data_IF_594954430142
#
_entry.id   IF_594954430142
#
_cell.length_a   1.000
_cell.length_b   1.000
_cell.length_c   1.000
_cell.angle_alpha   90.00
_cell.angle_beta   90.00
_cell.angle_gamma   90.00
#
_symmetry.space_group_name_H-M   'P 1'
#
loop_
_entity.id
_entity.type
_entity.pdbx_description
1 polymer ?
2 non-polymer ?
#
# COMPACT_ATOMS: atom_id res chain seq x y z
N UNK A 21 -17.19 -32.61 -1.92
CA UNK A 21 -15.95 -33.34 -1.52
C UNK A 21 -14.77 -32.40 -1.37
N UNK A 22 -14.73 -31.64 -0.27
CA UNK A 22 -13.65 -30.65 -0.07
C UNK A 22 -12.37 -31.32 0.42
N UNK A 23 -11.24 -31.01 -0.22
CA UNK A 23 -9.93 -31.56 0.19
C UNK A 23 -9.37 -30.81 1.38
N UNK A 24 -8.43 -31.44 2.08
CA UNK A 24 -7.78 -30.76 3.24
C UNK A 24 -6.58 -29.98 2.74
N UNK A 25 -6.28 -28.86 3.40
CA UNK A 25 -5.16 -28.02 2.96
C UNK A 25 -3.83 -28.63 3.34
N UNK A 26 -2.86 -28.81 2.39
CA UNK A 26 -1.54 -29.28 2.76
C UNK A 26 -0.80 -28.35 3.74
N UNK A 27 -0.12 -28.94 4.72
CA UNK A 27 0.67 -28.15 5.70
C UNK A 27 2.02 -27.84 5.07
N UNK A 28 2.37 -26.56 5.06
CA UNK A 28 3.68 -26.13 4.47
C UNK A 28 4.80 -26.72 5.32
N UNK A 29 5.76 -27.33 4.67
CA UNK A 29 6.92 -27.92 5.36
C UNK A 29 7.59 -26.88 6.26
N UNK A 30 7.93 -27.29 7.47
CA UNK A 30 8.63 -26.39 8.40
C UNK A 30 9.36 -27.13 9.49
N UNK A 31 9.67 -26.43 10.58
CA UNK A 31 10.40 -27.02 11.72
C UNK A 31 9.55 -28.12 12.35
N UNK A 32 10.12 -29.30 12.66
CA UNK A 32 9.38 -30.36 13.33
C UNK A 32 8.55 -29.93 14.54
N UNK A 33 8.94 -28.87 15.24
CA UNK A 33 8.26 -28.49 16.50
C UNK A 33 7.66 -27.08 16.40
N UNK A 34 8.33 -26.17 15.71
CA UNK A 34 7.91 -24.75 15.68
C UNK A 34 7.10 -24.45 14.39
N UNK A 35 6.97 -25.42 13.47
CA UNK A 35 6.31 -25.22 12.17
C UNK A 35 6.99 -24.12 11.35
N UNK A 36 6.20 -23.18 10.83
CA UNK A 36 6.70 -22.08 9.96
C UNK A 36 7.08 -20.83 10.77
N UNK A 37 7.18 -20.88 12.09
CA UNK A 37 7.40 -19.65 12.92
C UNK A 37 8.71 -18.98 12.52
N UNK A 38 9.79 -19.75 12.39
CA UNK A 38 11.14 -19.20 12.08
C UNK A 38 11.15 -18.74 10.62
N UNK A 39 10.54 -19.52 9.74
CA UNK A 39 10.57 -19.22 8.28
C UNK A 39 9.81 -17.91 8.03
N UNK A 40 8.65 -17.72 8.67
CA UNK A 40 7.79 -16.53 8.51
C UNK A 40 8.48 -15.30 9.13
N UNK A 41 9.33 -15.49 10.15
CA UNK A 41 10.09 -14.40 10.83
C UNK A 41 11.33 -14.02 9.99
N UNK A 42 12.05 -14.97 9.41
CA UNK A 42 13.36 -14.71 8.76
C UNK A 42 13.12 -14.23 7.33
N UNK A 43 12.21 -14.87 6.58
CA UNK A 43 12.04 -14.60 5.12
C UNK A 43 10.61 -14.94 4.73
N UNK A 44 9.60 -14.16 5.16
CA UNK A 44 8.21 -14.50 4.91
C UNK A 44 7.87 -14.54 3.40
N UNK A 45 8.48 -13.65 2.61
CA UNK A 45 8.21 -13.57 1.15
C UNK A 45 8.65 -14.84 0.42
N UNK A 46 9.85 -15.37 0.73
CA UNK A 46 10.38 -16.62 0.15
C UNK A 46 9.58 -17.81 0.65
N UNK A 47 9.10 -17.75 1.89
CA UNK A 47 8.30 -18.84 2.48
C UNK A 47 6.96 -18.94 1.72
N UNK A 48 6.41 -17.79 1.34
CA UNK A 48 5.10 -17.78 0.63
C UNK A 48 5.25 -18.41 -0.75
N UNK A 49 6.34 -18.07 -1.44
CA UNK A 49 6.58 -18.59 -2.81
C UNK A 49 6.89 -20.10 -2.75
N UNK A 50 7.64 -20.54 -1.75
CA UNK A 50 7.94 -21.98 -1.58
C UNK A 50 6.63 -22.74 -1.31
N UNK A 51 5.75 -22.15 -0.49
CA UNK A 51 4.48 -22.79 -0.17
C UNK A 51 3.66 -23.08 -1.43
N UNK A 52 3.59 -22.12 -2.36
CA UNK A 52 2.89 -22.34 -3.64
C UNK A 52 3.64 -23.36 -4.49
N UNK A 53 4.95 -23.19 -4.64
CA UNK A 53 5.77 -24.08 -5.49
C UNK A 53 5.69 -25.54 -5.04
N UNK A 54 5.73 -25.80 -3.75
CA UNK A 54 5.80 -27.20 -3.26
C UNK A 54 4.44 -27.75 -2.78
N UNK A 55 3.51 -26.89 -2.36
CA UNK A 55 2.27 -27.41 -1.74
C UNK A 55 0.99 -26.98 -2.47
N UNK A 56 1.03 -25.94 -3.29
CA UNK A 56 -0.15 -25.61 -4.08
C UNK A 56 -0.76 -24.25 -3.86
N UNK A 57 -2.00 -24.05 -4.32
CA UNK A 57 -2.65 -22.72 -4.28
C UNK A 57 -3.43 -22.50 -2.98
N UNK A 58 -3.89 -23.56 -2.31
CA UNK A 58 -4.50 -23.39 -0.97
C UNK A 58 -3.68 -24.18 0.03
N UNK A 59 -2.99 -23.46 0.92
CA UNK A 59 -2.06 -24.13 1.86
C UNK A 59 -2.40 -23.72 3.28
N UNK A 60 -1.75 -24.35 4.24
CA UNK A 60 -1.94 -23.96 5.66
C UNK A 60 -0.57 -23.83 6.33
N UNK A 61 -0.38 -22.75 7.07
CA UNK A 61 0.88 -22.53 7.80
C UNK A 61 0.67 -22.92 9.25
N UNK A 62 1.56 -23.77 9.77
CA UNK A 62 1.45 -24.25 11.16
C UNK A 62 2.39 -23.43 12.05
N UNK A 63 1.93 -23.09 13.24
CA UNK A 63 2.79 -22.39 14.22
C UNK A 63 3.19 -23.38 15.30
N UNK A 64 4.24 -23.06 16.05
CA UNK A 64 4.68 -23.95 17.14
C UNK A 64 5.00 -23.11 18.36
N UNK A 65 4.99 -23.66 19.59
CA UNK A 65 4.61 -25.05 19.83
C UNK A 65 3.13 -25.36 19.58
N UNK A 66 2.75 -26.62 19.37
CA UNK A 66 1.34 -26.99 19.24
C UNK A 66 0.44 -26.31 20.27
N UNK A 67 -0.63 -25.66 19.80
CA UNK A 67 -1.59 -25.02 20.71
C UNK A 67 -1.38 -23.52 20.86
N UNK A 68 -0.35 -22.98 20.22
CA UNK A 68 -0.06 -21.54 20.41
C UNK A 68 -1.04 -20.74 19.57
N UNK A 69 -1.15 -21.10 18.29
CA UNK A 69 -2.00 -20.32 17.37
C UNK A 69 -2.65 -21.27 16.38
N UNK A 70 -3.84 -20.94 15.92
CA UNK A 70 -4.54 -21.77 14.91
C UNK A 70 -3.80 -21.69 13.59
N UNK A 71 -3.99 -22.71 12.75
CA UNK A 71 -3.35 -22.71 11.41
C UNK A 71 -3.82 -21.50 10.62
N UNK A 72 -2.89 -20.83 9.94
CA UNK A 72 -3.27 -19.69 9.06
C UNK A 72 -3.34 -20.24 7.64
N UNK A 73 -4.45 -20.00 6.96
CA UNK A 73 -4.63 -20.54 5.61
C UNK A 73 -4.13 -19.51 4.60
N UNK A 74 -3.82 -19.95 3.39
CA UNK A 74 -3.30 -19.02 2.38
C UNK A 74 -3.83 -19.38 0.99
N UNK A 75 -4.36 -18.39 0.29
CA UNK A 75 -4.96 -18.61 -1.05
C UNK A 75 -4.10 -17.89 -2.09
N UNK A 76 -3.57 -18.63 -3.06
CA UNK A 76 -2.60 -18.05 -4.01
C UNK A 76 -3.14 -18.05 -5.44
N UNK A 77 -4.29 -18.69 -5.65
CA UNK A 77 -4.91 -18.66 -7.00
C UNK A 77 -5.63 -17.33 -7.22
N UNK A 78 -5.72 -16.90 -8.48
CA UNK A 78 -6.46 -15.67 -8.84
C UNK A 78 -7.95 -15.90 -8.58
N UNK A 79 -8.42 -17.10 -8.82
CA UNK A 79 -9.86 -17.42 -8.65
C UNK A 79 -10.19 -17.50 -7.16
N UNK A 80 -9.28 -18.03 -6.36
CA UNK A 80 -9.50 -18.04 -4.91
C UNK A 80 -9.45 -16.65 -4.34
N UNK A 81 -8.59 -15.80 -4.87
CA UNK A 81 -8.50 -14.40 -4.41
C UNK A 81 -9.79 -13.67 -4.76
N UNK A 82 -10.33 -13.92 -5.94
CA UNK A 82 -11.63 -13.34 -6.34
C UNK A 82 -12.74 -13.83 -5.41
N UNK A 83 -12.68 -15.09 -4.98
CA UNK A 83 -13.70 -15.63 -4.05
C UNK A 83 -13.54 -15.01 -2.67
N UNK A 84 -12.32 -14.90 -2.17
CA UNK A 84 -12.10 -14.40 -0.78
C UNK A 84 -12.44 -12.92 -0.75
N UNK A 85 -11.95 -12.19 -1.74
CA UNK A 85 -12.16 -10.73 -1.72
C UNK A 85 -13.50 -10.34 -2.33
N UNK A 86 -13.99 -11.00 -3.37
CA UNK A 86 -15.23 -10.49 -4.00
C UNK A 86 -16.42 -11.45 -3.95
N UNK A 87 -16.36 -12.56 -4.67
CA UNK A 87 -17.50 -13.49 -4.82
C UNK A 87 -18.15 -13.87 -3.48
N UNK A 88 -17.36 -14.26 -2.49
CA UNK A 88 -17.88 -14.68 -1.16
C UNK A 88 -17.29 -13.75 -0.08
N UNK A 89 -17.16 -12.46 -0.38
CA UNK A 89 -16.62 -11.45 0.56
C UNK A 89 -17.25 -11.50 1.94
N UNK A 90 -18.56 -11.73 2.03
CA UNK A 90 -19.27 -11.78 3.32
C UNK A 90 -18.76 -12.85 4.26
N UNK A 91 -18.17 -13.92 3.72
CA UNK A 91 -17.66 -15.02 4.57
C UNK A 91 -16.24 -14.70 5.04
N UNK A 92 -15.60 -13.72 4.42
CA UNK A 92 -14.19 -13.41 4.77
C UNK A 92 -14.08 -12.00 5.35
N UNK A 93 -13.94 -11.92 6.66
CA UNK A 93 -14.08 -10.65 7.42
C UNK A 93 -12.72 -10.14 7.91
N UNK A 94 -12.70 -8.87 8.33
CA UNK A 94 -11.48 -8.26 8.90
C UNK A 94 -11.53 -8.45 10.41
N UNK A 95 -11.59 -9.72 10.85
CA UNK A 95 -11.73 -10.03 12.30
C UNK A 95 -10.40 -10.54 12.84
N UNK A 96 -9.33 -10.45 12.07
CA UNK A 96 -7.99 -10.83 12.56
C UNK A 96 -7.58 -9.90 13.71
N UNK A 97 -6.69 -10.35 14.60
CA UNK A 97 -6.27 -9.57 15.80
C UNK A 97 -5.55 -8.29 15.37
N UNK A 98 -4.80 -8.34 14.27
CA UNK A 98 -4.09 -7.16 13.73
C UNK A 98 -5.07 -6.00 13.51
N UNK A 99 -6.24 -6.28 12.97
CA UNK A 99 -7.24 -5.23 12.69
C UNK A 99 -7.70 -4.62 14.01
N UNK A 100 -7.92 -5.45 15.02
CA UNK A 100 -8.32 -4.95 16.35
C UNK A 100 -7.23 -4.08 16.95
N UNK A 101 -5.96 -4.40 16.70
CA UNK A 101 -4.83 -3.60 17.23
C UNK A 101 -4.76 -2.26 16.50
N UNK A 102 -5.01 -2.25 15.19
CA UNK A 102 -5.04 -0.99 14.41
C UNK A 102 -6.20 -0.11 14.90
N UNK A 103 -7.37 -0.69 15.11
CA UNK A 103 -8.55 0.09 15.56
C UNK A 103 -8.22 0.74 16.90
N UNK A 104 -7.64 0.00 17.82
CA UNK A 104 -7.23 0.55 19.14
C UNK A 104 -6.16 1.63 18.98
N UNK A 105 -5.33 1.59 17.94
CA UNK A 105 -4.14 2.45 17.77
C UNK A 105 -4.50 3.74 17.06
N UNK A 106 -5.32 3.67 15.99
CA UNK A 106 -5.62 4.80 15.07
C UNK A 106 -7.14 5.02 14.90
N UNK A 107 -7.99 4.16 15.44
CA UNK A 107 -9.45 4.33 15.40
C UNK A 107 -10.07 3.45 14.32
N UNK A 108 -11.40 3.31 14.37
CA UNK A 108 -12.15 2.37 13.49
C UNK A 108 -12.57 3.13 12.22
N UNK A 109 -11.59 3.50 11.40
CA UNK A 109 -11.80 4.15 10.10
C UNK A 109 -12.17 3.15 9.00
N UNK A 110 -12.14 3.64 7.76
CA UNK A 110 -12.76 3.05 6.57
C UNK A 110 -12.03 1.73 6.26
N UNK A 111 -10.74 1.61 6.56
CA UNK A 111 -9.98 0.38 6.28
C UNK A 111 -10.35 -0.74 7.26
N UNK A 112 -10.68 -0.40 8.50
CA UNK A 112 -10.91 -1.43 9.55
C UNK A 112 -12.40 -1.61 9.85
N UNK A 113 -13.23 -0.65 9.47
CA UNK A 113 -14.67 -0.70 9.82
C UNK A 113 -15.42 -1.80 9.08
N UNK A 114 -16.49 -2.29 9.68
CA UNK A 114 -17.28 -3.36 9.06
C UNK A 114 -18.76 -3.10 9.32
N UNK A 115 -19.63 -3.80 8.60
CA UNK A 115 -21.10 -3.71 8.80
C UNK A 115 -21.65 -2.30 8.68
N UNK A 116 -22.63 -1.96 9.51
CA UNK A 116 -23.29 -0.64 9.44
C UNK A 116 -22.29 0.49 9.64
N UNK A 117 -21.32 0.31 10.53
CA UNK A 117 -20.31 1.36 10.80
C UNK A 117 -19.59 1.69 9.50
N UNK A 118 -19.19 0.67 8.74
CA UNK A 118 -18.48 0.89 7.46
C UNK A 118 -19.41 1.54 6.45
N UNK A 119 -20.65 1.06 6.37
CA UNK A 119 -21.59 1.57 5.33
C UNK A 119 -21.82 3.08 5.49
N UNK A 120 -21.96 3.55 6.72
CA UNK A 120 -22.13 5.01 6.99
C UNK A 120 -20.85 5.74 6.59
N UNK A 121 -19.69 5.19 6.95
CA UNK A 121 -18.40 5.81 6.58
C UNK A 121 -18.24 5.86 5.05
N UNK A 122 -18.58 4.78 4.35
CA UNK A 122 -18.47 4.73 2.87
C UNK A 122 -19.40 5.77 2.25
N UNK A 123 -20.61 5.89 2.79
CA UNK A 123 -21.59 6.90 2.28
C UNK A 123 -21.01 8.31 2.41
N UNK A 124 -20.31 8.59 3.50
CA UNK A 124 -19.79 9.96 3.75
C UNK A 124 -18.43 10.19 3.09
N UNK A 125 -17.64 9.16 2.80
CA UNK A 125 -16.26 9.36 2.29
C UNK A 125 -16.15 9.17 0.77
N UNK A 126 -16.89 8.22 0.19
CA UNK A 126 -16.83 7.96 -1.28
C UNK A 126 -16.96 9.26 -2.09
N UNK A 127 -17.90 10.20 -1.80
CA UNK A 127 -17.94 11.48 -2.49
C UNK A 127 -16.61 12.25 -2.57
N UNK A 128 -15.68 12.02 -1.66
CA UNK A 128 -14.39 12.75 -1.63
C UNK A 128 -13.38 12.03 -2.51
N UNK A 129 -13.73 10.84 -3.03
CA UNK A 129 -12.76 10.02 -3.79
C UNK A 129 -13.29 9.80 -5.21
N UNK A 130 -14.10 10.73 -5.69
CA UNK A 130 -14.58 10.68 -7.09
C UNK A 130 -13.41 11.02 -8.01
N UNK A 131 -13.43 10.51 -9.23
CA UNK A 131 -12.35 10.77 -10.20
C UNK A 131 -12.14 12.28 -10.35
N UNK A 132 -13.23 13.04 -10.47
CA UNK A 132 -13.13 14.51 -10.68
C UNK A 132 -12.51 15.20 -9.47
N UNK A 133 -12.93 14.84 -8.26
CA UNK A 133 -12.33 15.43 -7.03
C UNK A 133 -10.85 15.06 -6.97
N UNK A 134 -10.54 13.78 -7.19
CA UNK A 134 -9.11 13.36 -7.15
C UNK A 134 -8.33 14.08 -8.24
N UNK A 135 -8.86 14.15 -9.45
CA UNK A 135 -8.15 14.82 -10.58
C UNK A 135 -7.84 16.27 -10.24
N UNK A 136 -8.63 16.89 -9.35
CA UNK A 136 -8.43 18.30 -8.94
C UNK A 136 -7.15 18.49 -8.14
N UNK A 137 -6.57 17.41 -7.64
CA UNK A 137 -5.34 17.47 -6.80
C UNK A 137 -4.09 17.26 -7.67
N UNK A 138 -4.25 17.31 -8.98
CA UNK A 138 -3.11 17.06 -9.90
C UNK A 138 -2.02 18.14 -9.76
N UNK A 139 -2.42 19.40 -9.65
CA UNK A 139 -1.46 20.51 -9.53
C UNK A 139 -0.64 20.42 -8.26
N UNK A 140 -1.24 19.96 -7.16
CA UNK A 140 -0.48 19.76 -5.91
C UNK A 140 0.62 18.72 -6.13
N UNK A 141 0.29 17.60 -6.76
CA UNK A 141 1.29 16.52 -7.04
C UNK A 141 2.41 17.09 -7.91
N UNK A 142 2.05 17.77 -9.00
CA UNK A 142 3.04 18.36 -9.93
C UNK A 142 3.96 19.35 -9.21
N UNK A 143 3.42 20.16 -8.32
CA UNK A 143 4.22 21.15 -7.56
C UNK A 143 5.16 20.46 -6.58
N UNK A 144 4.67 19.43 -5.90
CA UNK A 144 5.51 18.67 -4.93
C UNK A 144 6.64 17.99 -5.70
N UNK A 145 6.35 17.45 -6.87
CA UNK A 145 7.37 16.75 -7.68
C UNK A 145 8.40 17.73 -8.23
N UNK A 146 7.95 18.94 -8.59
CA UNK A 146 8.89 19.97 -9.08
C UNK A 146 9.75 20.43 -7.91
N UNK A 147 9.18 20.43 -6.71
CA UNK A 147 9.98 20.77 -5.52
C UNK A 147 11.07 19.75 -5.27
N UNK A 148 10.74 18.47 -5.37
CA UNK A 148 11.75 17.40 -5.22
C UNK A 148 12.81 17.55 -6.31
N UNK A 149 12.39 17.88 -7.53
CA UNK A 149 13.34 18.03 -8.65
C UNK A 149 14.36 19.13 -8.34
N UNK A 150 13.92 20.27 -7.81
CA UNK A 150 14.84 21.40 -7.56
C UNK A 150 15.85 21.00 -6.48
N UNK A 151 15.39 20.29 -5.46
CA UNK A 151 16.30 19.82 -4.39
C UNK A 151 17.31 18.83 -4.96
N UNK A 152 16.86 17.95 -5.83
CA UNK A 152 17.75 16.91 -6.42
C UNK A 152 18.75 17.58 -7.34
N UNK A 153 18.36 18.69 -7.97
CA UNK A 153 19.26 19.42 -8.91
C UNK A 153 20.45 19.97 -8.13
N UNK A 154 20.28 20.23 -6.84
CA UNK A 154 21.40 20.68 -6.01
C UNK A 154 21.91 19.60 -5.08
N UNK A 155 22.04 18.37 -5.55
CA UNK A 155 22.67 17.33 -4.71
C UNK A 155 24.16 17.23 -5.11
N UNK A 156 25.16 17.63 -4.26
CA UNK A 156 26.56 17.60 -4.67
C UNK A 156 27.06 16.20 -5.03
N UNK A 157 26.53 15.18 -4.38
CA UNK A 157 26.93 13.79 -4.68
C UNK A 157 26.28 13.27 -5.94
N UNK A 158 25.16 13.85 -6.36
CA UNK A 158 24.41 13.39 -7.54
C UNK A 158 23.75 12.06 -7.28
N UNK A 159 23.48 11.73 -6.03
CA UNK A 159 22.96 10.38 -5.72
C UNK A 159 21.88 10.39 -4.66
N UNK A 160 21.02 9.37 -4.67
CA UNK A 160 19.88 9.34 -3.72
C UNK A 160 19.63 7.91 -3.24
N UNK A 161 19.05 7.77 -2.05
CA UNK A 161 18.59 6.45 -1.59
C UNK A 161 17.08 6.53 -1.81
N UNK A 162 16.55 5.84 -2.81
CA UNK A 162 15.13 6.00 -3.19
C UNK A 162 14.13 5.64 -2.10
N UNK A 163 14.39 4.63 -1.28
CA UNK A 163 13.40 4.21 -0.25
C UNK A 163 13.18 5.42 0.66
N UNK A 164 14.26 6.00 1.17
CA UNK A 164 14.19 7.19 2.04
C UNK A 164 13.62 8.36 1.30
N UNK A 165 14.03 8.59 0.06
CA UNK A 165 13.57 9.79 -0.69
C UNK A 165 12.07 9.73 -0.96
N UNK A 166 11.56 8.59 -1.38
CA UNK A 166 10.13 8.46 -1.76
C UNK A 166 9.26 8.38 -0.51
N UNK A 167 9.81 7.92 0.62
CA UNK A 167 9.06 7.90 1.91
C UNK A 167 8.71 9.35 2.27
N UNK A 168 9.70 10.23 2.25
CA UNK A 168 9.43 11.68 2.49
C UNK A 168 8.48 12.23 1.44
N UNK A 169 8.77 12.04 0.15
CA UNK A 169 7.97 12.64 -0.94
C UNK A 169 6.50 12.23 -0.84
N UNK A 170 6.23 10.95 -0.57
CA UNK A 170 4.84 10.45 -0.53
C UNK A 170 4.06 11.07 0.61
N UNK A 171 4.71 11.27 1.76
CA UNK A 171 4.03 11.93 2.90
C UNK A 171 3.72 13.38 2.51
N UNK A 172 4.66 14.03 1.85
CA UNK A 172 4.47 15.43 1.44
C UNK A 172 3.30 15.55 0.46
N UNK A 173 3.13 14.57 -0.43
CA UNK A 173 2.05 14.64 -1.45
C UNK A 173 0.71 14.40 -0.76
N UNK A 174 0.62 13.32 0.01
CA UNK A 174 -0.67 12.97 0.67
C UNK A 174 -1.02 14.05 1.70
N UNK A 175 -0.01 14.65 2.34
CA UNK A 175 -0.23 15.71 3.34
C UNK A 175 -0.62 17.03 2.69
N UNK A 176 -0.11 17.31 1.50
CA UNK A 176 -0.55 18.52 0.76
C UNK A 176 -2.00 18.29 0.37
N UNK A 177 -2.32 17.08 -0.06
CA UNK A 177 -3.70 16.76 -0.51
C UNK A 177 -4.63 16.84 0.70
N UNK A 178 -4.17 16.34 1.86
CA UNK A 178 -4.95 16.37 3.14
C UNK A 178 -4.99 17.78 3.77
N UNK A 179 -3.84 18.41 4.00
CA UNK A 179 -3.81 19.64 4.85
C UNK A 179 -3.43 20.93 4.13
N UNK A 180 -3.19 20.87 2.84
CA UNK A 180 -2.89 22.10 2.12
C UNK A 180 -1.44 22.48 2.22
N UNK A 181 -1.15 23.78 2.19
CA UNK A 181 0.26 24.22 2.13
C UNK A 181 0.84 24.61 3.48
N UNK A 182 2.17 24.78 3.52
CA UNK A 182 2.88 25.23 4.75
C UNK A 182 2.59 24.26 5.89
N UNK A 183 2.62 22.97 5.58
CA UNK A 183 2.38 21.93 6.62
C UNK A 183 3.64 21.08 6.79
N UNK A 184 4.82 21.68 6.58
CA UNK A 184 6.09 20.94 6.87
C UNK A 184 6.15 20.81 8.38
N UNK A 185 5.51 21.74 9.05
CA UNK A 185 5.39 21.66 10.52
C UNK A 185 4.74 20.33 10.88
N UNK A 186 3.53 20.10 10.35
CA UNK A 186 2.79 18.87 10.72
C UNK A 186 3.53 17.65 10.16
N UNK A 187 4.15 17.79 8.99
CA UNK A 187 4.87 16.66 8.34
C UNK A 187 5.85 16.00 9.34
N UNK A 188 6.73 16.77 9.96
CA UNK A 188 7.78 16.18 10.85
C UNK A 188 7.18 15.45 12.05
N UNK A 189 6.12 15.98 12.65
CA UNK A 189 5.43 15.30 13.77
C UNK A 189 4.84 13.98 13.26
N UNK A 190 4.01 14.03 12.22
CA UNK A 190 3.40 12.79 11.64
C UNK A 190 4.53 11.84 11.26
N UNK A 191 5.56 12.35 10.60
CA UNK A 191 6.71 11.53 10.11
C UNK A 191 7.25 10.71 11.27
N UNK A 192 7.33 11.27 12.48
CA UNK A 192 7.96 10.56 13.61
C UNK A 192 6.94 9.86 14.51
N UNK A 193 5.66 10.25 14.47
CA UNK A 193 4.66 9.67 15.39
C UNK A 193 3.92 8.49 14.78
N UNK A 194 3.27 8.68 13.63
CA UNK A 194 2.46 7.61 12.99
C UNK A 194 3.20 6.28 12.83
N UNK A 195 4.43 6.20 12.26
CA UNK A 195 5.09 4.91 12.10
C UNK A 195 5.19 4.08 13.38
N UNK A 196 5.45 4.73 14.51
CA UNK A 196 5.60 4.02 15.81
C UNK A 196 4.27 3.38 16.21
N UNK A 197 3.15 4.07 16.02
CA UNK A 197 1.81 3.53 16.38
C UNK A 197 1.47 2.34 15.48
N UNK A 198 1.92 2.38 14.23
CA UNK A 198 1.71 1.27 13.29
C UNK A 198 2.53 0.06 13.74
N UNK A 199 3.79 0.28 14.10
CA UNK A 199 4.68 -0.83 14.54
C UNK A 199 4.11 -1.45 15.81
N UNK A 200 3.67 -0.62 16.75
CA UNK A 200 3.03 -1.12 18.00
C UNK A 200 1.87 -2.05 17.64
N UNK A 201 1.00 -1.62 16.74
CA UNK A 201 -0.17 -2.43 16.34
C UNK A 201 0.23 -3.70 15.61
N UNK A 202 1.15 -3.60 14.65
CA UNK A 202 1.61 -4.77 13.86
C UNK A 202 2.25 -5.80 14.78
N UNK A 203 3.13 -5.34 15.67
CA UNK A 203 3.90 -6.27 16.53
C UNK A 203 2.94 -6.97 17.49
N UNK A 204 1.95 -6.26 18.01
CA UNK A 204 0.98 -6.85 18.94
C UNK A 204 0.04 -7.81 18.20
N UNK A 205 -0.40 -7.43 17.00
CA UNK A 205 -1.32 -8.29 16.22
C UNK A 205 -0.66 -9.56 15.77
N UNK A 206 0.67 -9.54 15.60
CA UNK A 206 1.41 -10.76 15.23
C UNK A 206 2.00 -11.47 16.47
N UNK A 207 1.82 -10.91 17.67
CA UNK A 207 2.47 -11.48 18.87
C UNK A 207 1.64 -12.61 19.50
N UNK A 208 2.29 -13.57 20.21
CA UNK A 208 1.58 -14.62 20.89
C UNK A 208 1.27 -14.29 22.35
N UNK A 209 1.44 -13.03 22.77
CA UNK A 209 1.06 -12.60 24.14
C UNK A 209 0.75 -11.09 24.10
N UNK A 210 -0.30 -10.62 24.76
CA UNK A 210 -0.64 -9.18 24.63
C UNK A 210 -0.96 -8.52 25.97
N UNK A 211 0.04 -7.92 26.60
CA UNK A 211 -0.20 -7.16 27.85
C UNK A 211 -1.05 -5.93 27.52
N UNK A 212 -2.18 -5.69 28.22
CA UNK A 212 -3.06 -4.56 27.93
C UNK A 212 -2.36 -3.20 27.73
N UNK A 213 -2.83 -2.39 26.79
CA UNK A 213 -2.14 -1.11 26.48
C UNK A 213 -2.21 -0.19 27.69
N UNK A 214 -3.14 -0.44 28.63
CA UNK A 214 -3.28 0.37 29.87
C UNK A 214 -2.11 0.06 30.82
N UNK A 215 -1.67 -1.20 30.88
CA UNK A 215 -0.43 -1.63 31.60
C UNK A 215 0.67 -0.61 31.40
N UNK A 216 1.38 -0.16 32.47
CA UNK A 216 2.33 0.95 32.37
C UNK A 216 3.77 0.54 31.97
N UNK A 217 3.88 -0.40 31.03
CA UNK A 217 5.20 -0.85 30.52
C UNK A 217 5.82 0.31 29.74
N UNK A 218 7.15 0.47 29.74
CA UNK A 218 7.79 1.53 28.96
C UNK A 218 7.24 1.66 27.52
N UNK A 219 7.05 0.54 26.81
CA UNK A 219 6.52 0.57 25.43
C UNK A 219 5.08 1.10 25.37
N UNK A 220 4.20 0.63 26.25
CA UNK A 220 2.77 1.05 26.22
C UNK A 220 2.66 2.52 26.62
N UNK A 221 3.55 2.98 27.49
CA UNK A 221 3.57 4.40 27.90
C UNK A 221 4.02 5.24 26.72
N UNK A 222 5.07 4.80 26.03
CA UNK A 222 5.59 5.54 24.86
C UNK A 222 4.50 5.63 23.78
N UNK A 223 3.75 4.55 23.58
CA UNK A 223 2.71 4.55 22.53
C UNK A 223 1.59 5.52 22.87
N UNK A 224 1.23 5.61 24.15
CA UNK A 224 0.12 6.51 24.55
C UNK A 224 0.56 7.97 24.43
N UNK A 225 1.85 8.23 24.64
CA UNK A 225 2.38 9.61 24.50
C UNK A 225 2.45 9.94 23.01
N UNK A 226 2.83 8.95 22.20
CA UNK A 226 2.86 9.16 20.72
C UNK A 226 1.43 9.44 20.26
N UNK A 227 0.46 8.69 20.76
CA UNK A 227 -0.96 8.85 20.35
C UNK A 227 -1.42 10.25 20.71
N UNK A 228 -1.18 10.67 21.95
CA UNK A 228 -1.63 11.99 22.41
C UNK A 228 -1.14 13.09 21.48
N UNK A 229 0.15 13.10 21.18
CA UNK A 229 0.76 14.15 20.32
C UNK A 229 0.08 14.16 18.95
N UNK A 230 -0.05 13.00 18.31
CA UNK A 230 -0.60 12.92 16.94
C UNK A 230 -2.09 13.26 16.95
N UNK A 231 -2.81 12.76 17.94
CA UNK A 231 -4.26 13.01 18.05
C UNK A 231 -4.51 14.51 18.21
N UNK A 232 -3.76 15.17 19.09
CA UNK A 232 -3.91 16.62 19.32
C UNK A 232 -3.58 17.40 18.05
N UNK A 233 -2.51 17.01 17.35
CA UNK A 233 -2.17 17.67 16.06
C UNK A 233 -3.35 17.56 15.11
N UNK A 234 -3.84 16.34 14.92
CA UNK A 234 -4.97 16.09 14.00
C UNK A 234 -6.17 16.94 14.42
N UNK A 235 -6.48 16.96 15.71
CA UNK A 235 -7.69 17.68 16.19
C UNK A 235 -7.55 19.17 15.93
N UNK A 236 -6.35 19.72 16.10
CA UNK A 236 -6.11 21.14 15.79
C UNK A 236 -6.29 21.42 14.32
N UNK A 237 -5.72 20.57 13.46
CA UNK A 237 -5.89 20.73 11.99
C UNK A 237 -7.37 20.64 11.65
N UNK A 238 -8.06 19.64 12.18
CA UNK A 238 -9.51 19.44 11.89
C UNK A 238 -10.30 20.66 12.37
N UNK A 239 -9.97 21.16 13.56
CA UNK A 239 -10.75 22.29 14.14
C UNK A 239 -10.47 23.57 13.36
N UNK A 240 -9.32 23.67 12.71
CA UNK A 240 -9.00 24.85 11.88
C UNK A 240 -9.84 24.83 10.60
N UNK A 241 -10.28 23.65 10.18
CA UNK A 241 -11.01 23.55 8.89
C UNK A 241 -12.51 23.65 9.13
N UNK A 242 -12.94 23.61 10.38
CA UNK A 242 -14.37 23.79 10.73
C UNK A 242 -14.74 25.24 10.42
N UNK A 243 -13.76 26.13 10.46
CA UNK A 243 -13.97 27.56 10.14
C UNK A 243 -14.00 27.72 8.61
N UNK A 254 -12.81 23.17 -7.14
CA UNK A 254 -12.36 23.87 -5.90
C UNK A 254 -11.00 23.33 -5.46
N UNK A 255 -10.21 24.16 -4.80
CA UNK A 255 -8.87 23.74 -4.32
C UNK A 255 -8.89 23.42 -2.84
N UNK A 256 -9.98 22.80 -2.37
CA UNK A 256 -10.12 22.49 -0.93
C UNK A 256 -9.33 21.24 -0.57
N UNK A 257 -8.75 21.23 0.63
CA UNK A 257 -8.00 20.05 1.12
C UNK A 257 -8.97 18.95 1.55
N UNK A 258 -8.47 17.73 1.68
CA UNK A 258 -9.36 16.59 2.01
C UNK A 258 -9.94 16.69 3.41
N UNK A 259 -9.19 17.23 4.37
CA UNK A 259 -9.71 17.41 5.76
C UNK A 259 -10.91 18.37 5.71
N UNK A 260 -10.82 19.43 4.91
CA UNK A 260 -11.95 20.39 4.75
C UNK A 260 -13.18 19.64 4.23
N UNK A 261 -13.01 18.78 3.23
CA UNK A 261 -14.15 18.04 2.62
C UNK A 261 -14.67 16.94 3.55
N UNK A 262 -13.82 16.35 4.38
CA UNK A 262 -14.27 15.35 5.38
C UNK A 262 -15.11 16.06 6.43
N UNK A 263 -14.68 17.25 6.85
CA UNK A 263 -15.41 18.03 7.88
C UNK A 263 -16.78 18.44 7.30
N UNK A 264 -16.84 18.69 6.00
CA UNK A 264 -18.09 19.16 5.34
C UNK A 264 -18.88 17.99 4.76
N UNK A 265 -18.46 16.76 5.01
CA UNK A 265 -19.20 15.58 4.55
C UNK A 265 -20.45 15.45 5.40
N UNK A 266 -21.59 15.16 4.77
CA UNK A 266 -22.89 15.02 5.42
C UNK A 266 -23.89 14.43 4.46
N UNK A 267 -24.88 13.73 4.99
CA UNK A 267 -26.12 13.41 4.23
C UNK A 267 -27.27 13.35 5.25
N UNK A 268 -28.49 13.14 4.76
CA UNK A 268 -29.76 13.09 5.52
C UNK A 268 -29.75 11.91 6.52
N UNK A 269 -29.28 10.76 6.09
CA UNK A 269 -29.37 9.53 6.93
C UNK A 269 -28.24 9.37 7.93
N UNK A 270 -27.08 9.94 7.65
CA UNK A 270 -25.90 9.65 8.52
C UNK A 270 -25.47 10.90 9.25
N UNK A 271 -26.09 12.04 8.96
CA UNK A 271 -25.60 13.29 9.53
C UNK A 271 -24.19 13.55 9.05
N UNK A 272 -23.33 13.98 9.95
CA UNK A 272 -21.93 14.26 9.60
C UNK A 272 -20.99 13.46 10.51
N UNK A 273 -19.71 13.44 10.18
CA UNK A 273 -18.71 12.70 10.98
C UNK A 273 -18.40 13.47 12.26
N UNK A 274 -18.31 12.77 13.39
CA UNK A 274 -17.91 13.41 14.66
C UNK A 274 -16.40 13.67 14.70
N UNK A 275 -15.91 14.37 15.72
CA UNK A 275 -14.48 14.73 15.81
C UNK A 275 -13.59 13.49 15.85
N UNK A 276 -13.98 12.48 16.62
CA UNK A 276 -13.21 11.23 16.68
C UNK A 276 -13.26 10.56 15.32
N UNK A 277 -14.44 10.57 14.69
CA UNK A 277 -14.56 9.96 13.35
C UNK A 277 -13.66 10.71 12.38
N UNK A 278 -13.57 12.04 12.49
CA UNK A 278 -12.77 12.85 11.54
C UNK A 278 -11.30 12.45 11.70
N UNK A 279 -10.83 12.29 12.94
CA UNK A 279 -9.41 11.96 13.20
C UNK A 279 -9.09 10.57 12.67
N UNK A 280 -9.99 9.61 12.89
CA UNK A 280 -9.79 8.21 12.45
C UNK A 280 -9.55 8.16 10.94
N UNK A 281 -10.30 8.95 10.18
CA UNK A 281 -10.19 8.95 8.70
C UNK A 281 -8.89 9.60 8.25
N UNK A 282 -8.52 10.74 8.84
CA UNK A 282 -7.25 11.43 8.49
C UNK A 282 -6.09 10.47 8.74
N UNK A 283 -6.09 9.82 9.89
CA UNK A 283 -5.03 8.86 10.25
C UNK A 283 -5.00 7.67 9.28
N UNK A 284 -6.16 7.11 8.95
CA UNK A 284 -6.23 5.94 8.02
C UNK A 284 -5.75 6.36 6.64
N UNK A 285 -6.06 7.58 6.19
CA UNK A 285 -5.65 8.06 4.85
C UNK A 285 -4.14 8.21 4.84
N UNK A 286 -3.58 8.76 5.92
CA UNK A 286 -2.11 8.91 6.05
C UNK A 286 -1.46 7.54 6.06
N UNK A 287 -1.94 6.61 6.89
CA UNK A 287 -1.38 5.24 7.00
C UNK A 287 -1.50 4.47 5.68
N UNK A 288 -2.66 4.52 5.03
CA UNK A 288 -2.90 3.71 3.81
C UNK A 288 -2.28 4.31 2.56
N UNK A 289 -1.85 5.58 2.60
CA UNK A 289 -1.33 6.23 1.39
C UNK A 289 0.13 6.64 1.45
N UNK A 290 0.78 6.49 2.61
CA UNK A 290 2.17 6.94 2.78
C UNK A 290 3.21 5.88 2.40
N UNK A 291 3.17 4.69 2.99
CA UNK A 291 4.25 3.73 2.68
C UNK A 291 3.88 3.01 1.38
N UNK A 292 2.59 2.82 1.16
CA UNK A 292 2.10 2.13 -0.07
C UNK A 292 2.61 2.86 -1.32
N UNK A 293 2.36 4.17 -1.39
CA UNK A 293 2.77 4.94 -2.59
C UNK A 293 4.30 5.09 -2.60
N UNK A 294 4.91 5.23 -1.44
CA UNK A 294 6.39 5.32 -1.38
C UNK A 294 7.02 4.07 -2.01
N UNK A 295 6.55 2.89 -1.63
CA UNK A 295 7.10 1.60 -2.13
C UNK A 295 6.99 1.56 -3.65
N UNK A 296 5.83 1.92 -4.20
CA UNK A 296 5.61 1.85 -5.65
C UNK A 296 6.53 2.84 -6.37
N UNK A 297 6.68 4.05 -5.83
CA UNK A 297 7.50 5.10 -6.48
C UNK A 297 8.97 4.68 -6.46
N UNK A 298 9.46 4.25 -5.31
CA UNK A 298 10.88 3.88 -5.16
C UNK A 298 11.23 2.73 -6.11
N UNK A 299 10.38 1.71 -6.16
CA UNK A 299 10.72 0.50 -6.96
C UNK A 299 10.55 0.77 -8.45
N UNK A 300 9.59 1.60 -8.84
CA UNK A 300 9.45 1.98 -10.25
C UNK A 300 10.72 2.69 -10.71
N UNK A 301 11.18 3.63 -9.91
CA UNK A 301 12.40 4.41 -10.24
C UNK A 301 13.62 3.50 -10.22
N UNK A 302 13.67 2.55 -9.28
CA UNK A 302 14.81 1.62 -9.17
C UNK A 302 14.84 0.68 -10.38
N UNK A 303 13.67 0.18 -10.80
CA UNK A 303 13.61 -0.67 -12.00
C UNK A 303 14.03 0.14 -13.22
N UNK A 304 13.55 1.37 -13.33
CA UNK A 304 13.92 2.21 -14.48
C UNK A 304 15.43 2.53 -14.43
N UNK A 305 15.98 2.70 -13.23
CA UNK A 305 17.43 2.97 -13.07
C UNK A 305 18.23 1.76 -13.55
N UNK A 306 17.73 0.55 -13.35
CA UNK A 306 18.46 -0.70 -13.71
C UNK A 306 18.08 -1.15 -15.13
N UNK A 307 17.13 -0.47 -15.76
CA UNK A 307 16.63 -0.87 -17.10
C UNK A 307 16.63 0.33 -18.05
N UNK A 308 17.79 0.69 -18.64
CA UNK A 308 17.90 1.90 -19.46
C UNK A 308 16.97 2.05 -20.67
N UNK A 309 16.67 0.96 -21.37
CA UNK A 309 15.80 1.02 -22.57
C UNK A 309 14.38 1.44 -22.17
N UNK A 310 13.86 0.84 -21.11
CA UNK A 310 12.51 1.18 -20.61
C UNK A 310 12.50 2.61 -20.10
N UNK A 311 13.60 3.05 -19.48
CA UNK A 311 13.69 4.45 -19.01
C UNK A 311 13.67 5.41 -20.20
N UNK A 312 14.38 5.06 -21.28
CA UNK A 312 14.41 5.91 -22.49
C UNK A 312 13.01 5.99 -23.10
N UNK A 313 12.26 4.89 -23.05
CA UNK A 313 10.88 4.87 -23.57
C UNK A 313 9.99 5.80 -22.73
N UNK A 314 10.04 5.66 -21.41
CA UNK A 314 9.26 6.56 -20.50
C UNK A 314 9.67 8.00 -20.75
N UNK A 315 10.96 8.24 -20.97
CA UNK A 315 11.48 9.62 -21.18
C UNK A 315 10.92 10.19 -22.48
N UNK A 316 11.00 9.43 -23.56
CA UNK A 316 10.53 9.91 -24.89
C UNK A 316 9.04 10.19 -24.80
N UNK A 317 8.33 9.38 -24.03
CA UNK A 317 6.87 9.60 -23.83
C UNK A 317 6.66 10.88 -23.01
N UNK A 318 7.38 11.05 -21.91
CA UNK A 318 7.29 12.26 -21.07
C UNK A 318 7.65 13.51 -21.89
N UNK A 319 8.73 13.44 -22.68
CA UNK A 319 9.22 14.57 -23.52
C UNK A 319 8.16 14.95 -24.56
N UNK A 320 7.49 13.98 -25.15
CA UNK A 320 6.46 14.23 -26.18
C UNK A 320 5.25 14.90 -25.53
N UNK A 321 4.89 14.51 -24.30
CA UNK A 321 3.63 15.05 -23.72
C UNK A 321 3.90 16.36 -22.98
N UNK A 322 5.02 16.45 -22.29
CA UNK A 322 5.25 17.63 -21.42
C UNK A 322 6.22 18.65 -22.04
N UNK A 323 6.85 18.33 -23.15
CA UNK A 323 7.70 19.34 -23.82
C UNK A 323 9.18 19.21 -23.49
N UNK A 324 9.58 18.17 -22.77
CA UNK A 324 11.01 17.94 -22.54
C UNK A 324 11.55 18.61 -21.30
N UNK A 325 12.86 18.52 -21.03
CA UNK A 325 13.47 19.17 -19.88
C UNK A 325 13.02 20.63 -19.80
N UNK A 326 12.58 21.05 -18.61
CA UNK A 326 12.08 22.42 -18.43
C UNK A 326 10.68 22.55 -18.99
N UNK A 327 9.97 21.43 -19.10
CA UNK A 327 8.65 21.45 -19.73
C UNK A 327 7.50 21.79 -18.82
N UNK A 328 6.27 21.61 -19.33
CA UNK A 328 5.08 22.00 -18.57
C UNK A 328 4.70 20.98 -17.50
N UNK A 329 3.97 21.45 -16.50
CA UNK A 329 3.47 20.56 -15.44
C UNK A 329 2.48 19.57 -16.04
N UNK A 330 2.52 18.30 -15.61
CA UNK A 330 1.55 17.33 -16.07
C UNK A 330 0.19 17.61 -15.45
N UNK A 331 -0.87 17.27 -16.17
CA UNK A 331 -2.24 17.45 -15.65
C UNK A 331 -2.86 16.06 -15.54
N UNK A 332 -4.08 15.98 -15.02
CA UNK A 332 -4.77 14.69 -14.85
C UNK A 332 -5.07 14.06 -16.22
N UNK A 333 -5.38 14.87 -17.21
CA UNK A 333 -5.69 14.37 -18.57
C UNK A 333 -4.44 13.79 -19.23
N UNK A 334 -3.27 14.18 -18.76
CA UNK A 334 -1.99 13.69 -19.32
C UNK A 334 -1.84 12.20 -19.00
N UNK A 335 -2.58 11.71 -18.02
CA UNK A 335 -2.52 10.27 -17.65
C UNK A 335 -2.95 9.40 -18.83
N UNK A 336 -3.88 9.86 -19.65
CA UNK A 336 -4.32 9.10 -20.85
C UNK A 336 -3.24 9.15 -21.93
N UNK A 337 -2.35 10.13 -21.85
CA UNK A 337 -1.29 10.31 -22.86
C UNK A 337 0.02 9.73 -22.36
N UNK A 338 0.02 9.15 -21.16
CA UNK A 338 1.24 8.53 -20.59
C UNK A 338 1.02 7.03 -20.32
N UNK A 339 0.68 6.19 -21.32
CA UNK A 339 0.41 4.78 -21.07
C UNK A 339 1.61 3.87 -20.76
N UNK A 340 2.79 4.13 -21.33
CA UNK A 340 3.99 3.32 -21.01
C UNK A 340 4.39 3.54 -19.56
N UNK A 341 4.33 4.78 -19.10
CA UNK A 341 4.61 5.07 -17.67
C UNK A 341 3.61 4.30 -16.80
N UNK A 342 2.34 4.29 -17.20
CA UNK A 342 1.30 3.54 -16.46
C UNK A 342 1.66 2.05 -16.47
N UNK A 343 2.12 1.54 -17.60
CA UNK A 343 2.53 0.11 -17.72
C UNK A 343 3.76 -0.18 -16.86
N UNK A 344 4.71 0.74 -16.81
CA UNK A 344 5.91 0.58 -15.94
C UNK A 344 5.46 0.51 -14.47
N UNK A 345 4.53 1.38 -14.06
CA UNK A 345 4.02 1.41 -12.67
C UNK A 345 3.32 0.09 -12.32
N UNK A 346 2.47 -0.41 -13.23
CA UNK A 346 1.72 -1.63 -12.90
C UNK A 346 2.70 -2.80 -12.76
N UNK A 347 3.74 -2.85 -13.58
CA UNK A 347 4.76 -3.93 -13.54
C UNK A 347 5.58 -3.79 -12.26
N UNK A 348 5.85 -2.57 -11.81
CA UNK A 348 6.56 -2.34 -10.54
C UNK A 348 5.71 -2.86 -9.40
N UNK A 349 4.39 -2.63 -9.45
CA UNK A 349 3.49 -3.06 -8.35
C UNK A 349 3.23 -4.56 -8.45
N UNK A 350 3.49 -5.17 -9.60
CA UNK A 350 3.36 -6.64 -9.73
C UNK A 350 4.56 -7.27 -9.01
N UNK A 351 5.75 -6.79 -9.32
CA UNK A 351 6.98 -7.36 -8.71
C UNK A 351 7.10 -6.91 -7.26
N UNK A 352 6.64 -5.70 -6.95
CA UNK A 352 6.82 -5.15 -5.59
C UNK A 352 5.47 -4.66 -5.03
N UNK A 353 4.51 -5.57 -4.75
CA UNK A 353 3.22 -5.16 -4.21
C UNK A 353 3.38 -4.52 -2.83
N UNK A 354 2.93 -3.27 -2.70
CA UNK A 354 3.07 -2.55 -1.42
C UNK A 354 2.29 -3.32 -0.35
N UNK A 355 1.17 -3.95 -0.68
CA UNK A 355 0.50 -4.85 0.27
C UNK A 355 0.73 -6.29 -0.19
N UNK A 356 1.79 -6.98 0.28
CA UNK A 356 2.11 -8.31 -0.22
C UNK A 356 1.11 -9.38 0.21
N UNK A 357 0.41 -9.16 1.32
CA UNK A 357 -0.60 -10.11 1.84
C UNK A 357 -1.84 -9.32 2.26
N UNK A 358 -3.02 -9.90 2.11
CA UNK A 358 -4.28 -9.24 2.57
C UNK A 358 -4.98 -10.24 3.48
N UNK A 359 -5.09 -9.92 4.77
CA UNK A 359 -5.64 -10.87 5.74
C UNK A 359 -7.15 -10.82 5.89
N UNK A 360 -7.76 -11.98 6.12
CA UNK A 360 -9.22 -12.09 6.35
C UNK A 360 -9.45 -13.21 7.37
N UNK A 361 -10.69 -13.37 7.83
CA UNK A 361 -11.04 -14.46 8.75
C UNK A 361 -12.36 -15.08 8.31
N UNK A 362 -12.38 -16.40 8.13
CA UNK A 362 -13.58 -17.11 7.67
C UNK A 362 -14.65 -17.14 8.76
N UNK A 363 -15.90 -16.90 8.39
CA UNK A 363 -17.02 -16.94 9.36
C UNK A 363 -17.55 -18.36 9.36
N UNK A 364 -17.77 -18.90 8.16
CA UNK A 364 -18.29 -20.26 8.02
C UNK A 364 -17.32 -21.08 7.16
N UNK A 365 -17.49 -22.39 7.17
CA UNK A 365 -16.66 -23.28 6.32
C UNK A 365 -16.80 -22.86 4.87
N UNK A 366 -15.69 -22.86 4.15
CA UNK A 366 -15.70 -22.47 2.73
C UNK A 366 -14.88 -23.46 1.91
N UNK A 367 -15.03 -23.39 0.60
CA UNK A 367 -14.25 -24.26 -0.30
C UNK A 367 -13.60 -23.38 -1.36
N UNK A 368 -12.27 -23.33 -1.34
CA UNK A 368 -11.51 -22.52 -2.32
C UNK A 368 -10.62 -23.47 -3.11
N UNK A 369 -10.71 -23.47 -4.43
CA UNK A 369 -9.91 -24.38 -5.30
C UNK A 369 -10.03 -25.83 -4.83
N UNK A 370 -11.23 -26.23 -4.41
CA UNK A 370 -11.47 -27.61 -3.98
C UNK A 370 -10.93 -27.89 -2.61
N UNK A 371 -10.56 -26.85 -1.87
CA UNK A 371 -9.91 -27.06 -0.55
C UNK A 371 -10.74 -26.39 0.53
N UNK A 372 -10.87 -27.04 1.67
CA UNK A 372 -11.71 -26.53 2.76
C UNK A 372 -11.01 -25.48 3.59
N UNK A 373 -11.68 -24.35 3.82
CA UNK A 373 -11.13 -23.33 4.75
C UNK A 373 -12.14 -23.33 5.90
N UNK A 374 -11.75 -23.79 7.10
CA UNK A 374 -12.66 -23.90 8.21
C UNK A 374 -13.25 -22.60 8.76
N UNK A 375 -14.37 -22.72 9.44
CA UNK A 375 -14.97 -21.55 10.11
C UNK A 375 -14.00 -21.02 11.16
N UNK A 376 -13.82 -19.71 11.23
CA UNK A 376 -12.97 -19.08 12.24
C UNK A 376 -11.52 -19.03 11.82
N UNK A 377 -11.23 -19.54 10.63
CA UNK A 377 -9.81 -19.64 10.23
C UNK A 377 -9.28 -18.29 9.77
N UNK A 378 -8.10 -17.95 10.28
CA UNK A 378 -7.43 -16.74 9.77
C UNK A 378 -6.84 -17.19 8.44
N UNK A 379 -6.98 -16.36 7.42
CA UNK A 379 -6.47 -16.71 6.08
C UNK A 379 -5.91 -15.46 5.41
N UNK A 380 -5.21 -15.68 4.31
CA UNK A 380 -4.69 -14.52 3.57
C UNK A 380 -4.53 -14.78 2.08
N UNK A 381 -4.93 -13.80 1.30
CA UNK A 381 -4.55 -13.79 -0.13
C UNK A 381 -3.21 -13.04 -0.23
N UNK A 382 -2.49 -13.23 -1.31
CA UNK A 382 -1.15 -12.65 -1.44
C UNK A 382 -0.92 -12.17 -2.86
N UNK A 383 -1.08 -10.85 -3.09
CA UNK A 383 -0.58 -10.24 -4.32
C UNK A 383 0.89 -10.61 -4.61
N UNK A 384 1.72 -10.77 -3.57
CA UNK A 384 3.15 -11.14 -3.71
C UNK A 384 3.26 -12.46 -4.49
N UNK A 385 2.48 -13.47 -4.16
CA UNK A 385 2.62 -14.80 -4.82
C UNK A 385 1.88 -14.85 -6.15
N UNK A 386 0.63 -14.39 -6.18
CA UNK A 386 -0.23 -14.44 -7.39
C UNK A 386 0.39 -13.64 -8.53
N UNK A 387 1.09 -12.54 -8.22
CA UNK A 387 1.75 -11.69 -9.23
C UNK A 387 2.98 -12.38 -9.81
N UNK A 388 3.48 -13.42 -9.16
CA UNK A 388 4.66 -14.18 -9.65
C UNK A 388 4.23 -15.61 -9.97
N UNK A 389 2.94 -15.85 -10.11
CA UNK A 389 2.41 -17.22 -10.38
C UNK A 389 2.70 -17.61 -11.83
N UNK A 390 3.40 -18.73 -12.07
CA UNK A 390 3.68 -19.19 -13.43
C UNK A 390 2.46 -19.51 -14.32
N UNK A 391 1.30 -19.76 -13.72
CA UNK A 391 0.05 -20.03 -14.48
C UNK A 391 -0.45 -18.76 -15.17
N UNK A 392 -0.06 -17.58 -14.69
CA UNK A 392 -0.57 -16.31 -15.27
C UNK A 392 0.59 -15.45 -15.74
N UNK A 393 1.80 -15.72 -15.24
CA UNK A 393 2.93 -14.82 -15.53
C UNK A 393 4.13 -15.56 -16.20
N UNK A 394 4.32 -15.58 -17.55
CA UNK A 394 5.52 -16.18 -18.12
C UNK A 394 6.79 -15.51 -17.59
N UNK A 395 7.78 -16.30 -17.14
CA UNK A 395 9.10 -15.80 -16.63
C UNK A 395 8.82 -14.72 -15.57
N UNK A 396 8.20 -15.08 -14.43
CA UNK A 396 7.59 -14.11 -13.52
C UNK A 396 8.50 -13.06 -12.87
N UNK A 397 9.81 -13.29 -12.82
CA UNK A 397 10.75 -12.36 -12.15
C UNK A 397 11.33 -11.34 -13.13
N UNK A 398 11.00 -11.47 -14.41
CA UNK A 398 11.48 -10.52 -15.46
C UNK A 398 10.64 -9.25 -15.41
N UNK A 399 11.28 -8.08 -15.48
CA UNK A 399 10.65 -6.75 -15.56
C UNK A 399 10.21 -6.51 -16.99
N UNK A 400 8.91 -6.49 -17.27
CA UNK A 400 8.42 -6.26 -18.65
C UNK A 400 7.12 -5.48 -18.61
N UNK A 401 7.15 -4.14 -18.81
CA UNK A 401 5.94 -3.32 -18.86
C UNK A 401 4.93 -3.73 -19.95
N UNK A 402 5.38 -4.40 -21.02
CA UNK A 402 4.52 -4.89 -22.14
C UNK A 402 3.49 -5.90 -21.64
N UNK A 403 3.64 -6.39 -20.41
CA UNK A 403 2.64 -7.30 -19.82
C UNK A 403 1.33 -6.55 -19.55
N UNK A 404 1.38 -5.21 -19.57
CA UNK A 404 0.19 -4.41 -19.18
C UNK A 404 -0.44 -3.70 -20.37
N UNK A 405 -0.14 -4.17 -21.58
CA UNK A 405 -0.86 -3.65 -22.76
C UNK A 405 -2.31 -4.17 -22.60
N UNK A 406 -3.34 -3.50 -23.12
CA UNK A 406 -4.69 -4.04 -23.01
C UNK A 406 -4.83 -5.49 -23.50
N UNK A 407 -4.15 -5.85 -24.57
CA UNK A 407 -4.22 -7.22 -25.16
C UNK A 407 -3.64 -8.27 -24.20
N UNK A 408 -2.53 -7.96 -23.57
CA UNK A 408 -1.89 -8.91 -22.65
C UNK A 408 -2.74 -9.08 -21.39
N UNK A 409 -3.38 -8.01 -20.93
CA UNK A 409 -4.26 -8.08 -19.74
C UNK A 409 -5.43 -9.02 -20.05
N UNK A 410 -5.94 -9.00 -21.27
CA UNK A 410 -7.07 -9.88 -21.68
C UNK A 410 -6.69 -11.35 -21.66
N UNK A 411 -5.40 -11.67 -21.82
CA UNK A 411 -4.98 -13.07 -21.89
C UNK A 411 -4.70 -13.70 -20.55
N UNK A 412 -5.04 -13.00 -19.47
CA UNK A 412 -4.77 -13.49 -18.11
C UNK A 412 -5.98 -13.22 -17.21
N UNK A 413 -6.22 -14.05 -16.18
CA UNK A 413 -7.33 -13.84 -15.26
C UNK A 413 -7.32 -12.45 -14.60
N UNK A 414 -8.50 -11.97 -14.19
CA UNK A 414 -8.63 -10.62 -13.58
C UNK A 414 -7.80 -10.48 -12.30
N UNK A 415 -7.84 -11.48 -11.41
CA UNK A 415 -7.14 -11.35 -10.10
C UNK A 415 -5.72 -11.91 -10.14
N UNK A 416 -5.09 -11.94 -11.32
CA UNK A 416 -3.68 -12.32 -11.39
C UNK A 416 -2.90 -11.11 -10.89
N UNK A 417 -3.49 -9.93 -11.05
CA UNK A 417 -2.87 -8.66 -10.60
C UNK A 417 -3.90 -7.93 -9.73
N UNK A 418 -3.64 -7.82 -8.44
CA UNK A 418 -4.57 -7.16 -7.49
C UNK A 418 -3.82 -6.42 -6.36
N UNK A 419 -2.90 -5.48 -6.65
CA UNK A 419 -2.19 -4.76 -5.61
C UNK A 419 -3.09 -3.82 -4.79
N UNK A 420 -4.19 -3.35 -5.36
CA UNK A 420 -5.14 -2.45 -4.65
C UNK A 420 -6.27 -3.28 -4.09
N UNK A 421 -6.08 -4.59 -4.07
CA UNK A 421 -7.13 -5.50 -3.58
C UNK A 421 -8.18 -5.70 -4.64
N UNK A 422 -9.43 -5.86 -4.20
CA UNK A 422 -10.54 -6.06 -5.14
C UNK A 422 -11.88 -6.21 -4.44
N UNK A 423 -12.94 -6.15 -5.22
CA UNK A 423 -14.29 -6.32 -4.66
C UNK A 423 -14.78 -5.12 -3.87
N UNK A 424 -15.69 -5.32 -2.91
CA UNK A 424 -16.27 -4.22 -2.14
C UNK A 424 -15.32 -3.41 -1.26
N UNK A 425 -14.19 -4.00 -0.87
CA UNK A 425 -13.22 -3.33 0.02
C UNK A 425 -11.93 -3.01 -0.73
N UNK A 426 -12.01 -2.86 -2.05
CA UNK A 426 -10.82 -2.43 -2.82
C UNK A 426 -10.36 -1.04 -2.39
N UNK A 427 -9.12 -0.70 -2.71
CA UNK A 427 -8.54 0.61 -2.36
C UNK A 427 -9.35 1.78 -2.91
N UNK A 428 -9.76 2.70 -2.04
CA UNK A 428 -10.52 3.91 -2.46
C UNK A 428 -9.58 4.94 -3.08
N UNK A 429 -8.28 4.89 -2.74
CA UNK A 429 -7.29 5.84 -3.26
C UNK A 429 -6.47 5.29 -4.39
N UNK A 430 -7.01 4.30 -5.12
CA UNK A 430 -6.27 3.66 -6.23
C UNK A 430 -5.96 4.71 -7.31
N UNK A 431 -6.96 5.48 -7.72
CA UNK A 431 -6.77 6.52 -8.75
C UNK A 431 -5.88 7.65 -8.23
N UNK A 432 -6.03 8.02 -6.96
CA UNK A 432 -5.15 9.05 -6.36
C UNK A 432 -3.69 8.57 -6.40
N UNK A 433 -3.45 7.33 -6.03
CA UNK A 433 -2.08 6.76 -6.02
C UNK A 433 -1.51 6.81 -7.44
N UNK A 434 -2.33 6.48 -8.44
CA UNK A 434 -1.86 6.46 -9.84
C UNK A 434 -1.61 7.88 -10.32
N UNK A 435 -2.46 8.82 -9.94
CA UNK A 435 -2.26 10.24 -10.31
C UNK A 435 -0.94 10.70 -9.71
N UNK A 436 -0.70 10.38 -8.44
CA UNK A 436 0.51 10.87 -7.77
C UNK A 436 1.76 10.16 -8.32
N UNK A 437 1.61 8.92 -8.75
CA UNK A 437 2.76 8.14 -9.27
C UNK A 437 3.06 8.54 -10.71
N UNK A 438 2.06 8.53 -11.58
CA UNK A 438 2.30 8.84 -13.02
C UNK A 438 2.77 10.28 -13.16
N UNK A 439 2.03 11.23 -12.62
CA UNK A 439 2.39 12.66 -12.79
C UNK A 439 3.69 12.95 -12.03
N UNK A 440 3.89 12.31 -10.88
CA UNK A 440 5.15 12.46 -10.15
C UNK A 440 6.35 11.96 -10.93
N UNK A 441 6.27 10.74 -11.43
CA UNK A 441 7.44 10.16 -12.14
C UNK A 441 7.62 10.86 -13.48
N UNK A 442 6.55 11.43 -14.01
CA UNK A 442 6.62 12.15 -15.30
C UNK A 442 7.55 13.36 -15.16
N UNK A 443 7.37 14.17 -14.11
CA UNK A 443 8.27 15.33 -13.85
C UNK A 443 9.70 14.83 -13.64
N UNK A 444 9.88 13.83 -12.77
CA UNK A 444 11.24 13.36 -12.43
C UNK A 444 11.99 12.78 -13.65
N UNK A 445 11.29 12.14 -14.58
CA UNK A 445 11.93 11.55 -15.79
C UNK A 445 12.14 12.66 -16.83
N UNK A 446 11.30 13.69 -16.79
CA UNK A 446 11.44 14.85 -17.70
C UNK A 446 12.67 15.66 -17.30
N UNK A 447 13.08 15.58 -16.04
CA UNK A 447 14.17 16.45 -15.56
C UNK A 447 15.42 15.67 -15.19
N UNK A 448 15.33 14.34 -15.07
CA UNK A 448 16.49 13.57 -14.57
C UNK A 448 16.67 12.21 -15.23
N UNK A 449 17.92 11.80 -15.42
CA UNK A 449 18.21 10.43 -15.90
C UNK A 449 18.61 9.65 -14.65
N UNK A 450 18.23 8.39 -14.58
CA UNK A 450 18.47 7.58 -13.35
C UNK A 450 19.40 6.43 -13.68
N UNK A 451 20.35 6.16 -12.80
CA UNK A 451 21.30 5.04 -13.00
C UNK A 451 21.55 4.37 -11.65
N UNK A 452 21.29 3.07 -11.57
CA UNK A 452 21.45 2.35 -10.29
C UNK A 452 22.92 2.27 -9.91
N UNK A 453 23.20 2.49 -8.64
CA UNK A 453 24.61 2.41 -8.16
C UNK A 453 24.69 1.41 -7.01
N UNK A 454 25.75 0.62 -7.01
CA UNK A 454 25.96 -0.37 -5.93
C UNK A 454 25.07 -1.57 -6.08
N UNK A 455 24.77 -2.22 -4.97
CA UNK A 455 23.88 -3.41 -4.99
C UNK A 455 22.54 -3.01 -5.60
N UNK A 456 22.09 -3.76 -6.60
CA UNK A 456 20.81 -3.45 -7.28
C UNK A 456 19.74 -4.42 -6.77
N UNK A 457 20.16 -5.42 -5.99
CA UNK A 457 19.21 -6.38 -5.41
C UNK A 457 18.81 -5.89 -4.02
N UNK A 458 17.59 -5.37 -3.90
CA UNK A 458 17.11 -4.87 -2.58
C UNK A 458 16.40 -6.00 -1.86
N UNK A 459 16.92 -6.43 -0.70
CA UNK A 459 16.29 -7.48 0.08
C UNK A 459 14.93 -6.99 0.57
N UNK A 460 13.96 -7.89 0.65
CA UNK A 460 12.60 -7.45 1.00
C UNK A 460 12.01 -8.24 2.16
N UNK A 461 11.23 -7.57 2.99
CA UNK A 461 10.51 -8.24 4.08
C UNK A 461 9.06 -7.82 4.02
N UNK A 462 8.28 -8.14 5.05
CA UNK A 462 6.84 -7.84 5.02
C UNK A 462 6.31 -7.46 6.40
N UNK A 463 5.77 -6.26 6.55
CA UNK A 463 5.12 -5.83 7.79
C UNK A 463 3.67 -5.57 7.46
N UNK A 464 3.21 -4.32 7.61
CA UNK A 464 1.84 -4.01 7.14
C UNK A 464 2.00 -3.90 5.63
N UNK A 465 3.13 -3.36 5.23
CA UNK A 465 3.40 -3.20 3.79
C UNK A 465 4.69 -3.94 3.46
N UNK A 466 5.07 -4.01 2.20
CA UNK A 466 6.37 -4.58 1.80
C UNK A 466 7.45 -3.73 2.46
N UNK A 467 8.40 -4.38 3.15
CA UNK A 467 9.44 -3.63 3.88
C UNK A 467 10.77 -3.72 3.12
N UNK A 468 11.41 -2.59 2.89
CA UNK A 468 12.74 -2.60 2.25
C UNK A 468 13.82 -2.90 3.30
N UNK A 469 14.54 -4.02 3.13
CA UNK A 469 15.57 -4.45 4.10
C UNK A 469 16.93 -4.12 3.51
N UNK A 470 16.96 -3.29 2.47
CA UNK A 470 18.22 -2.85 1.87
C UNK A 470 18.09 -1.49 1.23
N UNK A 471 19.19 -0.76 0.96
CA UNK A 471 19.12 0.51 0.27
C UNK A 471 18.92 0.39 -1.24
N UNK A 472 18.18 1.31 -1.84
CA UNK A 472 18.01 1.36 -3.31
C UNK A 472 18.75 2.60 -3.79
N UNK A 473 20.06 2.47 -4.01
CA UNK A 473 20.89 3.64 -4.38
C UNK A 473 20.76 3.94 -5.87
N UNK A 474 20.79 5.23 -6.20
CA UNK A 474 20.60 5.65 -7.59
C UNK A 474 21.31 6.98 -7.82
N UNK A 475 21.91 7.15 -8.98
CA UNK A 475 22.51 8.45 -9.34
C UNK A 475 21.48 9.25 -10.12
N UNK A 476 21.26 10.51 -9.75
CA UNK A 476 20.30 11.39 -10.48
C UNK A 476 21.10 12.36 -11.34
N UNK A 477 20.88 12.33 -12.66
CA UNK A 477 21.61 13.23 -13.59
C UNK A 477 20.65 14.29 -14.12
N UNK A 478 20.77 15.56 -13.71
CA UNK A 478 19.94 16.63 -14.26
C UNK A 478 20.01 16.69 -15.78
N UNK A 479 18.86 16.81 -16.43
CA UNK A 479 18.80 16.80 -17.91
C UNK A 479 18.91 18.23 -18.46
N UNK A 480 18.73 19.23 -17.60
CA UNK A 480 18.94 20.64 -18.01
C UNK A 480 19.59 21.42 -16.88
X LIG B 1 -7.65 -0.16 0.92
X LIG B 1 -6.52 4.60 1.06
X LIG B 1 -2.77 3.84 -1.89
X LIG B 1 -3.51 -0.89 -1.41
X LIG B 1 -7.63 1.20 1.22
X LIG B 1 -8.62 1.83 2.00
X LIG B 1 -8.28 3.14 2.05
X LIG B 1 -7.10 3.37 1.28
X LIG B 1 -9.02 4.21 2.78
X LIG B 1 -9.81 1.13 2.60
X LIG B 1 -10.91 1.09 1.51
X LIG B 1 -12.23 0.48 2.02
X LIG B 1 -12.26 -0.49 2.81
X LIG B 1 -13.33 0.95 1.61
X LIG B 1 -5.41 4.82 0.21
X LIG B 1 -4.86 6.12 -0.06
X LIG B 1 -3.80 5.88 -0.86
X LIG B 1 -3.77 4.42 -1.10
X LIG B 1 -5.30 7.50 0.50
X LIG B 1 -2.86 6.71 -1.62
X LIG B 1 -3.28 7.78 -2.23
X LIG B 1 -2.57 2.47 -2.00
X LIG B 1 -1.58 1.86 -2.77
X LIG B 1 -1.79 0.52 -2.62
X LIG B 1 -2.92 0.31 -1.75
X LIG B 1 -0.48 2.45 -3.59
X LIG B 1 -0.84 -0.40 -3.27
X LIG B 1 -0.61 -1.56 -2.72
X LIG B 1 -4.69 -1.08 -0.75
X LIG B 1 -5.29 -2.42 -0.52
X LIG B 1 -6.43 -2.20 0.15
X LIG B 1 -6.57 -0.73 0.27
X LIG B 1 -4.81 -3.83 -0.83
X LIG B 1 -7.41 -3.30 0.57
X LIG B 1 -7.12 -3.82 1.96
X LIG B 1 -8.09 -4.94 2.26
X LIG B 1 -8.91 -5.28 1.40
X LIG B 1 -8.14 -5.49 3.38
X LIG B 1 -6.74 2.18 0.74
X LIG B 1 -4.73 3.86 -0.43
X LIG B 1 -3.36 1.52 -1.43
X LIG B 1 -5.50 -0.10 -0.26
X LIG B 1 -5.19 1.79 -0.46
#
# INVERSE_FOLDING_TARGET
MASMTGGQQMGRGSEFMTAAGAAQAPIVAGHPLLGSMNDLLNDPLATYLRARRDHGDVVRFRAGPPGLRADIYAVFSAEGAQQVLATESGNFRKDNVFYGELRDSVGNGLLTSQDATYLRQRRLVQPLFTRRRVDGYAGQVADEAAGLAEAWRGIPGGGVELVGEMHRFALRVVGRILFGTDMETTFEVIERTLPLLQEYALKRGLAPVRTPRTWPTPANRRAARTQAELFALCDGIIDSRRNRKNEGDGGEESGEDLVTLLVRAGNAEDGSLDAAELREQVLIFLLAGHETTATALAFALHLLARHPEQQRRVRDEADRVLGGPGGRAPTAADMEALPYLTMVLKEAMRLYPSAPVIGRRAVADAEVDGVRIPAGADLFVSPWVTHRHPDYWPDPERFDPERFTPEAEAGRPRYAWFPFGGGPRACIGQHLSMLESVLGLAVLIREFEFEAVGEEEVPLGAGITLLAKGPARCRVIPRSSGPRSSHHHHHH
HEM CHA CHB CHC CHD C1A C2A C3A C4A CMA CAA CBA CGA O1A O2A C1B C2B C3B C4B CMB CAB CBB C1C C2C C3C C4C CMC CAC CBC C1D C2D C3D C4D CMD CAD CBD CGD O1D O2D NA NB NC ND FE
#
